data_IF_732404945778
#
_entry.id   IF_732404945778
#
_cell.length_a   1.000
_cell.length_b   1.000
_cell.length_c   1.000
_cell.angle_alpha   90.00
_cell.angle_beta   90.00
_cell.angle_gamma   90.00
#
_symmetry.space_group_name_H-M   'P 1'
#
loop_
_entity.id
_entity.type
_entity.pdbx_description
1 polymer ?
#
# COMPACT_ATOMS: atom_id res chain seq x y z
N UNK A 1 42.27 -40.73 45.82
CA UNK A 1 41.50 -39.49 45.59
C UNK A 1 40.67 -39.26 44.27
N UNK A 2 39.97 -38.75 43.95
CA UNK A 2 38.37 -38.36 43.01
C UNK A 2 39.38 -38.62 41.54
N UNK A 3 38.59 -39.64 41.02
CA UNK A 3 38.48 -39.45 39.70
C UNK A 3 37.43 -38.48 39.02
N UNK A 4 37.45 -37.52 38.11
CA UNK A 4 36.51 -36.66 37.86
C UNK A 4 36.53 -36.64 36.26
N UNK A 5 35.87 -37.42 35.90
CA UNK A 5 35.08 -37.62 34.49
C UNK A 5 34.59 -36.51 33.80
N UNK A 6 35.09 -35.84 32.72
CA UNK A 6 34.70 -34.72 31.70
C UNK A 6 33.69 -35.75 30.99
N UNK A 7 32.27 -35.09 31.62
CA UNK A 7 31.29 -35.45 30.36
C UNK A 7 31.11 -33.78 29.52
N UNK A 8 31.35 -33.77 28.52
CA UNK A 8 31.73 -33.17 26.89
C UNK A 8 29.75 -33.55 26.49
N UNK A 9 28.80 -32.78 26.98
CA UNK A 9 27.41 -32.70 26.46
C UNK A 9 27.74 -31.69 25.06
N UNK A 10 27.70 -32.84 24.36
CA UNK A 10 27.89 -32.04 22.80
C UNK A 10 25.92 -31.28 22.32
N UNK A 11 25.58 -30.63 22.81
CA UNK A 11 24.32 -29.82 22.61
C UNK A 11 24.08 -30.53 20.82
N UNK A 12 23.57 -31.58 20.75
CA UNK A 12 22.75 -31.12 19.24
C UNK A 12 21.51 -30.93 18.98
N UNK A 13 21.64 -29.15 18.50
CA UNK A 13 21.21 -28.76 18.05
C UNK A 13 20.28 -29.33 16.65
N UNK A 14 19.19 -30.02 17.09
CA UNK A 14 18.11 -30.51 16.27
C UNK A 14 17.23 -28.95 15.55
N UNK A 15 17.63 -29.24 14.33
CA UNK A 15 16.79 -28.08 13.34
C UNK A 15 15.37 -28.38 13.93
N UNK A 16 14.78 -27.37 14.13
CA UNK A 16 13.35 -27.02 13.76
C UNK A 16 13.17 -25.91 13.26
N UNK A 17 13.49 -25.91 11.64
CA UNK A 17 12.55 -25.42 10.78
C UNK A 17 11.49 -25.25 11.15
N UNK A 18 10.94 -24.28 11.65
CA UNK A 18 9.35 -23.38 12.44
C UNK A 18 9.14 -23.45 10.67
N UNK A 19 8.57 -24.29 9.95
CA UNK A 19 7.69 -23.83 8.87
C UNK A 19 6.15 -23.32 9.21
N UNK A 20 6.25 -21.89 9.24
CA UNK A 20 5.30 -21.20 9.33
C UNK A 20 4.50 -21.41 8.64
N UNK A 21 2.83 -21.83 8.59
CA UNK A 21 2.01 -22.75 7.94
C UNK A 21 1.47 -22.04 7.07
N UNK A 22 1.79 -22.18 5.91
CA UNK A 22 1.18 -21.64 4.66
C UNK A 22 -0.48 -21.82 5.13
N UNK A 23 -1.18 -20.70 5.56
CA UNK A 23 -2.83 -20.70 5.68
C UNK A 23 -3.62 -20.88 4.42
N UNK A 24 -3.85 -22.10 4.36
CA UNK A 24 -5.02 -22.75 3.09
C UNK A 24 -6.45 -21.68 3.29
N UNK A 25 -6.12 -20.80 3.16
CA UNK A 25 -7.53 -19.99 2.98
C UNK A 25 -8.70 -20.88 3.27
N UNK A 26 -9.73 -20.88 4.21
CA UNK A 26 -10.80 -21.37 4.09
C UNK A 26 -11.37 -22.33 2.87
N UNK A 27 -11.35 -23.59 2.64
CA UNK A 27 -11.52 -24.35 1.09
C UNK A 27 -13.40 -24.33 1.04
N UNK A 28 -13.42 -23.24 1.56
CA UNK A 28 -15.44 -23.53 1.00
C UNK A 28 -14.82 -22.36 -0.45
N UNK A 29 -15.62 -23.16 -1.64
CA UNK A 29 -15.49 -22.88 -3.04
C UNK A 29 -15.52 -20.87 -3.16
N UNK A 30 -14.43 -20.06 -2.73
CA UNK A 30 -14.70 -18.28 -3.20
C UNK A 30 -15.63 -18.71 -4.38
N UNK A 31 -16.16 -17.71 -4.16
CA UNK A 31 -16.80 -17.03 -5.42
C UNK A 31 -15.86 -16.63 -6.34
N UNK A 32 -15.86 -17.03 -7.93
CA UNK A 32 -14.90 -16.76 -8.83
C UNK A 32 -15.35 -15.13 -8.57
N UNK A 33 -14.29 -14.14 -9.03
CA UNK A 33 -13.89 -13.00 -8.95
C UNK A 33 -14.80 -12.53 -10.36
N UNK A 34 -15.62 -13.03 -10.90
CA UNK A 34 -16.49 -12.68 -11.87
C UNK A 34 -17.95 -11.92 -10.81
N UNK A 35 -18.56 -10.85 -11.18
CA UNK A 35 -19.55 -10.56 -10.53
C UNK A 35 -19.24 -9.81 -8.75
N UNK A 36 -18.03 -9.76 -8.21
CA UNK A 36 -17.87 -9.33 -7.56
C UNK A 36 -18.77 -7.82 -6.51
N UNK A 37 -19.55 -7.49 -5.82
CA UNK A 37 -19.87 -5.85 -5.17
C UNK A 37 -18.13 -5.37 -5.49
N UNK A 38 -18.56 -3.88 -6.17
CA UNK A 38 -18.00 -2.43 -6.26
C UNK A 38 -17.68 -2.49 -4.71
N UNK A 39 -16.56 -2.18 -4.29
CA UNK A 39 -16.66 -1.91 -2.66
C UNK A 39 -15.91 0.06 -3.38
N UNK A 40 -16.62 1.11 -3.00
CA UNK A 40 -16.67 2.45 -3.14
C UNK A 40 -15.98 2.70 -1.72
N UNK A 41 -14.40 3.28 -1.95
CA UNK A 41 -14.04 3.82 -0.74
C UNK A 41 -13.77 5.45 0.01
N UNK A 42 -14.26 5.74 0.48
CA UNK A 42 -13.92 7.26 0.41
C UNK A 42 -12.29 7.58 1.16
N UNK A 43 -12.29 8.62 0.42
CA UNK A 43 -10.73 8.76 0.59
C UNK A 43 -11.11 10.48 1.00
N UNK A 44 -10.01 11.09 1.91
CA UNK A 44 -9.68 12.22 1.64
C UNK A 44 -8.14 13.33 1.27
N UNK A 45 -7.99 13.90 0.81
CA UNK A 45 -6.82 14.18 0.41
C UNK A 45 -6.38 15.51 1.58
N UNK A 46 -5.08 15.18 2.32
CA UNK A 46 -4.98 16.37 2.73
C UNK A 46 -3.17 16.91 2.26
N UNK A 47 -3.47 18.14 1.64
CA UNK A 47 -1.98 18.76 1.12
C UNK A 47 -1.93 19.49 1.99
N UNK A 48 -0.67 19.57 2.55
CA UNK A 48 0.69 20.12 3.61
C UNK A 48 1.16 21.14 2.22
N UNK A 49 0.94 22.19 2.15
CA UNK A 49 1.65 23.30 1.56
C UNK A 49 2.45 24.60 2.52
N UNK A 50 3.15 25.64 1.72
CA UNK A 50 4.18 26.40 2.55
C UNK A 50 3.10 27.78 2.62
N UNK A 51 1.67 27.78 2.15
CA UNK A 51 1.37 29.10 1.92
C UNK A 51 1.32 29.21 0.38
N UNK A 52 1.58 28.92 -0.16
CA UNK A 52 1.89 29.12 -2.21
C UNK A 52 -0.07 28.87 -2.49
N UNK A 53 -0.33 29.64 -3.64
CA UNK A 53 -1.15 29.78 -4.09
C UNK A 53 -1.97 28.46 -4.56
N UNK A 54 -2.84 27.66 -4.85
CA UNK A 54 -3.45 26.98 -5.67
C UNK A 54 -2.83 26.43 -6.92
N UNK A 55 -2.09 25.57 -7.19
CA UNK A 55 -1.53 25.55 -8.69
C UNK A 55 0.04 25.63 -8.50
N UNK A 56 0.64 25.63 -7.52
CA UNK A 56 1.87 26.48 -7.18
C UNK A 56 2.77 25.36 -6.09
N UNK A 57 4.06 25.43 -6.06
CA UNK A 57 5.11 24.51 -5.72
C UNK A 57 4.65 23.53 -4.66
N UNK A 58 4.15 22.97 -3.40
CA UNK A 58 3.68 21.84 -3.10
C UNK A 58 2.25 22.15 -2.86
N UNK A 59 1.46 23.32 -2.96
CA UNK A 59 0.28 23.67 -2.38
C UNK A 59 -0.29 23.30 -4.21
N UNK A 60 -0.80 21.69 -4.23
CA UNK A 60 -0.60 21.06 -5.95
C UNK A 60 -2.08 21.33 -6.45
N UNK A 61 -2.65 21.33 -7.85
CA UNK A 61 -4.14 21.78 -7.97
C UNK A 61 -4.95 20.97 -8.02
N UNK A 62 -5.86 21.01 -7.79
CA UNK A 62 -7.62 20.77 -7.46
C UNK A 62 -7.52 19.44 -8.91
N UNK A 63 -6.94 19.30 -9.91
CA UNK A 63 -7.58 18.96 -11.27
C UNK A 63 -6.19 17.47 -11.08
N UNK A 64 -5.18 17.96 -10.64
CA UNK A 64 -3.84 16.77 -10.46
C UNK A 64 -4.51 15.86 -9.16
N UNK A 65 -4.88 16.67 -8.39
CA UNK A 65 -6.05 15.29 -7.32
C UNK A 65 -6.55 14.73 -7.89
N UNK A 66 -7.68 14.98 -8.63
CA UNK A 66 -9.01 14.15 -8.90
C UNK A 66 -8.17 13.24 -9.51
N UNK A 67 -7.25 13.77 -11.18
CA UNK A 67 -6.55 12.96 -11.65
C UNK A 67 -5.87 11.67 -10.57
N UNK A 68 -5.21 12.14 -9.75
CA UNK A 68 -4.50 11.18 -9.01
C UNK A 68 -5.60 9.88 -8.89
N UNK A 69 -6.93 10.46 -8.16
CA UNK A 69 -7.71 9.69 -7.54
C UNK A 69 -8.38 8.38 -8.87
N UNK A 70 -8.29 9.30 -10.02
CA UNK A 70 -8.80 8.86 -11.10
C UNK A 70 -7.85 7.86 -11.77
N UNK A 71 -6.68 7.89 -11.31
CA UNK A 71 -5.55 6.83 -12.35
C UNK A 71 -5.48 5.48 -11.15
N UNK A 72 -5.87 5.98 -9.69
CA UNK A 72 -5.92 4.98 -8.77
C UNK A 72 -7.23 4.05 -8.81
N UNK A 73 -8.29 4.50 -9.37
CA UNK A 73 -9.05 3.88 -9.96
C UNK A 73 -9.13 3.27 -10.99
N UNK A 74 -8.43 3.62 -12.09
CA UNK A 74 -7.93 2.85 -13.03
C UNK A 74 -7.18 1.47 -12.82
N UNK A 75 -6.45 1.54 -11.75
CA UNK A 75 -5.07 0.50 -11.72
C UNK A 75 -6.09 -0.93 -10.78
N UNK A 76 -6.85 -0.13 -9.74
CA UNK A 76 -7.61 -1.45 -9.00
C UNK A 76 -8.70 -1.43 -9.59
N UNK A 77 -9.55 -1.00 -10.56
CA UNK A 77 -10.59 -1.27 -11.47
C UNK A 77 -10.06 -2.34 -13.35
N UNK A 78 -8.81 -2.20 -13.57
CA UNK A 78 -7.89 -2.64 -14.86
C UNK A 78 -8.78 -2.30 -15.73
N UNK A 79 -9.11 -0.48 -15.65
CA UNK A 79 -9.79 -0.23 -16.66
C UNK A 79 -9.27 0.07 -18.04
N UNK A 80 -9.74 -0.61 -19.21
CA UNK A 80 -9.34 -0.93 -20.44
C UNK A 80 -9.04 0.07 -21.24
N UNK A 81 -8.12 0.97 -21.94
CA UNK A 81 -7.65 1.61 -22.56
C UNK A 81 -6.78 2.69 -21.58
N UNK A 82 -6.47 2.57 -20.41
CA UNK A 82 -5.76 3.27 -19.70
C UNK A 82 -4.28 2.55 -18.70
N UNK A 83 -3.61 2.97 -18.02
CA UNK A 83 -2.58 2.43 -17.58
C UNK A 83 -2.63 1.10 -16.71
N UNK A 84 -3.75 1.24 -15.81
CA UNK A 84 -4.08 0.12 -15.61
C UNK A 84 -4.40 -1.01 -15.97
N UNK A 85 -4.58 -1.06 -17.49
CA UNK A 85 -5.01 -2.23 -18.25
C UNK A 85 -3.57 -3.37 -18.50
N UNK A 86 -3.88 -4.45 -18.65
CA UNK A 86 -3.06 -5.84 -18.78
C UNK A 86 -3.72 -6.62 -19.42
N UNK A 87 -2.77 -7.55 -19.68
CA UNK A 87 -3.79 -9.40 -20.22
C UNK A 87 -3.16 -9.67 -19.31
N UNK A 88 -2.57 -9.92 -18.25
CA UNK A 88 -2.39 -11.14 -17.73
C UNK A 88 -2.85 -12.11 -17.09
N UNK A 89 -2.83 -12.90 -17.43
CA UNK A 89 -3.97 -14.12 -16.48
C UNK A 89 -3.55 -14.33 -15.20
N UNK A 90 -2.73 -13.86 -14.36
CA UNK A 90 -2.78 -13.71 -12.97
C UNK A 90 -3.21 -12.40 -12.57
N UNK A 91 -4.14 -11.91 -13.20
CA UNK A 91 -4.92 -10.38 -12.82
C UNK A 91 -6.43 -10.66 -12.93
N UNK A 92 -6.97 -9.51 -11.93
CA UNK A 92 -8.42 -9.54 -12.35
C UNK A 92 -8.70 -7.86 -11.90
N UNK A 93 -10.07 -7.79 -12.77
CA UNK A 93 -10.54 -6.78 -11.39
C UNK A 93 -10.90 -7.19 -10.38
N UNK A 94 -10.36 -5.92 -9.58
CA UNK A 94 -10.62 -5.73 -7.91
C UNK A 94 -11.92 -5.52 -7.04
N UNK A 95 -12.41 -4.75 -8.02
CA UNK A 95 -13.81 -4.93 -7.77
C UNK A 95 -13.84 -3.53 -6.23
N UNK A 96 -12.78 -2.93 -6.28
CA UNK A 96 -12.41 -1.91 -5.06
C UNK A 96 -12.08 -0.85 -5.62
N UNK A 97 -12.71 0.65 -5.62
CA UNK A 97 -12.42 1.54 -6.38
C UNK A 97 -12.31 2.72 -4.91
N UNK A 98 -12.02 3.88 -5.66
CA UNK A 98 -12.01 5.46 -4.44
C UNK A 98 -12.51 6.32 -4.54
N UNK A 99 -13.74 7.21 -3.97
CA UNK A 99 -14.17 8.79 -4.16
C UNK A 99 -13.50 9.31 -3.18
N UNK A 100 -13.74 10.81 -3.80
CA UNK A 100 -13.23 11.90 -2.69
C UNK A 100 -14.27 11.93 -1.66
N UNK A 101 -14.12 12.17 -0.31
CA UNK A 101 -15.35 12.63 0.78
C UNK A 101 -16.16 13.69 -0.15
N UNK A 102 -17.08 13.65 0.47
CA UNK A 102 -18.56 14.22 -0.35
C UNK A 102 -18.90 15.39 1.16
N UNK A 103 -18.86 14.71 2.64
CA UNK A 103 -19.29 15.28 3.51
C UNK A 103 -17.37 15.07 4.83
N UNK A 104 -17.86 16.09 5.34
CA UNK A 104 -16.77 16.27 6.25
C UNK A 104 -17.00 15.90 7.66
N UNK A 105 -15.83 15.56 8.77
CA UNK A 105 -16.25 15.53 9.83
C UNK A 105 -17.33 16.05 10.70
N UNK A 106 -17.47 17.41 10.53
CA UNK A 106 -18.46 18.07 11.22
C UNK A 106 -19.53 18.09 10.43
N UNK A 107 -20.11 17.44 8.78
CA UNK A 107 -21.27 17.10 8.61
C UNK A 107 -21.35 18.18 7.54
N UNK A 108 -20.84 18.81 7.26
CA UNK A 108 -20.96 19.97 5.94
C UNK A 108 -20.85 19.30 4.74
N UNK A 109 -20.88 19.56 3.60
CA UNK A 109 -20.33 19.54 1.80
C UNK A 109 -18.96 19.60 1.88
N UNK A 110 -17.82 18.79 1.22
CA UNK A 110 -16.57 18.92 0.53
C UNK A 110 -16.41 18.61 -0.49
N UNK A 111 -15.50 18.69 -0.65
CA UNK A 111 -14.69 18.19 -1.88
C UNK A 111 -13.66 16.74 -2.06
N UNK A 112 -13.45 16.76 -0.66
CA UNK A 112 -13.13 15.79 -0.04
C UNK A 112 -10.96 16.45 -0.07
N UNK A 113 -10.70 17.34 -0.30
CA UNK A 113 -9.25 18.16 0.01
C UNK A 113 -9.37 19.04 0.93
N UNK A 114 -8.38 19.21 1.80
CA UNK A 114 -7.82 19.58 2.60
C UNK A 114 -7.02 20.67 2.39
N UNK A 115 -6.19 22.03 2.09
CA UNK A 115 -5.41 22.47 2.31
C UNK A 115 -5.03 23.27 3.48
N UNK A 116 -3.80 22.59 4.17
CA UNK A 116 -3.09 22.57 5.39
C UNK A 116 -1.62 23.72 5.23
N UNK A 117 -2.27 25.14 5.66
CA UNK A 117 -0.20 25.74 5.43
C UNK A 117 0.24 25.15 7.09
N UNK A 118 1.51 24.48 6.45
CA UNK A 118 2.05 23.92 7.60
C UNK A 118 2.71 24.93 8.94
N UNK A 119 2.82 26.59 8.27
CA UNK A 119 3.19 27.08 9.74
C UNK A 119 2.31 27.50 10.24
N UNK A 120 0.52 27.14 10.22
CA UNK A 120 0.04 27.31 11.01
C UNK A 120 -0.74 26.26 12.03
N UNK A 121 0.52 25.42 11.88
CA UNK A 121 0.22 23.98 13.06
C UNK A 121 1.83 24.27 13.69
N UNK A 122 1.89 25.18 14.22
CA UNK A 122 3.46 25.14 15.33
C UNK A 122 3.96 23.75 15.91
N UNK A 123 2.97 23.08 15.94
CA UNK A 123 3.14 21.94 16.58
C UNK A 123 3.93 20.66 16.35
N UNK A 124 4.07 20.88 15.29
CA UNK A 124 4.93 19.76 14.58
C UNK A 124 6.24 19.33 14.38
N UNK A 125 7.03 19.68 15.28
CA UNK A 125 8.06 19.07 15.70
C UNK A 125 8.86 18.45 16.91
N UNK A 126 9.67 17.45 16.23
CA UNK A 126 10.34 16.50 16.95
C UNK A 126 10.65 15.52 16.78
N UNK A 127 11.12 14.25 16.66
CA UNK A 127 11.85 12.93 16.34
C UNK A 127 10.47 11.99 16.52
N UNK A 128 9.18 12.24 16.20
CA UNK A 128 7.89 11.54 15.64
C UNK A 128 7.75 10.42 14.60
N UNK A 129 7.46 9.53 14.41
CA UNK A 129 7.24 8.57 13.32
C UNK A 129 6.15 9.71 12.28
N UNK A 130 6.60 9.57 11.15
CA UNK A 130 5.58 9.98 10.30
C UNK A 130 3.97 9.71 10.29
N UNK A 131 3.60 8.51 10.60
CA UNK A 131 2.29 8.37 11.34
C UNK A 131 1.90 8.89 12.59
N UNK A 132 2.67 9.56 13.37
CA UNK A 132 2.38 10.10 14.74
C UNK A 132 2.15 11.99 14.61
N UNK A 133 3.47 12.57 13.52
CA UNK A 133 2.68 13.87 13.27
C UNK A 133 2.06 14.59 12.57
N UNK A 134 1.78 13.27 11.03
CA UNK A 134 0.65 13.94 10.57
C UNK A 134 -0.74 14.06 10.67
N UNK A 135 -1.36 13.09 11.75
CA UNK A 135 -2.35 13.31 12.38
C UNK A 135 -2.81 14.95 13.04
N UNK A 136 -1.47 15.35 13.51
CA UNK A 136 -1.25 16.93 14.12
C UNK A 136 -1.82 17.22 13.16
N UNK A 137 -1.60 18.04 11.50
CA UNK A 137 -2.35 18.51 10.64
C UNK A 137 -3.56 18.47 10.56
N UNK A 138 -4.08 17.08 10.46
CA UNK A 138 -5.68 17.25 10.07
C UNK A 138 -5.48 15.67 9.93
N UNK A 139 -6.46 15.66 10.58
CA UNK A 139 -7.04 14.08 11.08
C UNK A 139 -8.45 13.46 10.84
N UNK A 140 -9.00 12.87 9.96
CA UNK A 140 -10.34 12.75 9.55
C UNK A 140 -10.70 11.51 10.37
N UNK A 141 -11.72 10.89 10.69
CA UNK A 141 -12.27 9.57 11.49
C UNK A 141 -11.44 8.34 10.56
N UNK A 142 -10.70 7.61 10.99
CA UNK A 142 -10.25 6.46 10.06
C UNK A 142 -11.19 5.74 10.12
N UNK A 143 -12.25 5.46 10.89
CA UNK A 143 -13.18 4.07 10.30
C UNK A 143 -14.32 5.06 9.46
N UNK A 144 -14.07 6.48 9.02
CA UNK A 144 -15.04 6.81 8.04
C UNK A 144 -14.18 7.13 6.58
N UNK A 145 -13.01 7.48 6.81
CA UNK A 145 -12.25 8.21 5.69
C UNK A 145 -10.51 7.04 5.59
N UNK A 146 -9.93 7.15 4.83
CA UNK A 146 -8.87 6.94 3.88
C UNK A 146 -7.94 8.40 4.22
N UNK A 147 -7.05 8.59 5.23
CA UNK A 147 -6.41 9.49 5.12
C UNK A 147 -5.27 9.67 4.27
N UNK A 148 -5.22 10.56 3.37
CA UNK A 148 -4.27 10.54 2.21
C UNK A 148 -3.11 11.44 2.49
N UNK A 149 -2.57 12.07 2.87
CA UNK A 149 -1.40 13.43 3.48
C UNK A 149 -0.30 13.52 2.27
N UNK A 150 -0.40 14.47 1.68
CA UNK A 150 0.76 15.37 0.32
C UNK A 150 1.49 15.91 1.09
N UNK A 151 2.76 15.72 1.31
CA UNK A 151 3.71 16.42 1.54
C UNK A 151 5.18 16.55 0.79
N UNK A 152 5.26 18.14 1.15
CA UNK A 152 6.64 18.85 -0.03
C UNK A 152 8.06 18.61 1.08
N UNK A 153 8.15 17.92 2.21
CA UNK A 153 9.30 18.36 3.12
C UNK A 153 10.10 16.98 2.38
N UNK A 154 10.35 16.47 1.56
CA UNK A 154 10.94 15.50 1.35
C UNK A 154 11.46 15.57 -0.56
N UNK A 155 13.16 15.75 -0.38
CA UNK A 155 13.30 15.88 -1.97
C UNK A 155 12.79 14.47 -2.85
N UNK A 156 12.87 15.37 -3.99
CA UNK A 156 12.27 13.69 -5.43
C UNK A 156 13.23 12.70 -5.46
N UNK A 157 12.70 11.22 -5.15
CA UNK A 157 13.31 10.20 -5.45
C UNK A 157 13.98 10.03 -3.88
N UNK A 158 13.85 10.27 -2.67
CA UNK A 158 14.69 10.43 -1.65
C UNK A 158 13.58 9.15 -0.51
N UNK A 159 12.41 9.59 -0.84
CA UNK A 159 10.94 8.82 -0.47
C UNK A 159 9.96 9.46 -1.15
N UNK A 160 9.18 8.00 -1.76
CA UNK A 160 7.81 8.15 -2.46
C UNK A 160 6.75 8.17 -1.61
N UNK A 161 6.98 7.21 -0.97
CA UNK A 161 5.34 7.14 0.01
C UNK A 161 5.41 5.87 1.31
N UNK A 162 4.53 6.26 2.15
CA UNK A 162 4.41 4.68 2.67
C UNK A 162 3.07 4.85 3.55
N UNK A 163 2.98 3.66 3.77
CA UNK A 163 1.24 3.22 4.38
C UNK A 163 1.40 2.56 5.46
N UNK A 164 0.16 2.83 6.61
CA UNK A 164 -0.12 2.11 8.16
C UNK A 164 -0.86 1.17 7.33
N UNK A 165 -0.75 -0.88 8.00
CA UNK A 165 -0.62 -1.57 7.80
C UNK A 165 -2.03 -1.70 8.73
N UNK A 166 -3.05 -2.31 7.88
CA UNK A 166 -4.17 -2.86 8.48
C UNK A 166 -3.52 -3.68 9.98
N UNK A 167 -4.65 -3.76 10.81
CA UNK A 167 -4.75 -4.92 12.25
C UNK A 167 -5.87 -6.15 11.45
N UNK A 168 -4.67 -7.04 11.19
CA UNK A 168 -5.72 -7.83 10.68
C UNK A 168 -4.90 -9.43 10.88
N UNK A 169 -5.59 -10.36 11.10
CA UNK A 169 -4.74 -11.98 11.27
C UNK A 169 -4.26 -12.69 10.13
N UNK A 170 -4.00 -12.12 9.15
CA UNK A 170 -3.62 -12.56 7.94
C UNK A 170 -2.02 -12.36 8.05
N UNK A 171 -1.13 -13.46 7.60
CA UNK A 171 -0.12 -13.83 7.62
C UNK A 171 0.87 -12.52 7.55
N UNK A 172 2.10 -12.20 7.73
CA UNK A 172 3.24 -11.19 7.15
C UNK A 172 2.83 -10.05 7.97
N UNK A 173 1.71 -9.39 8.09
CA UNK A 173 1.42 -8.37 8.89
C UNK A 173 1.20 -9.02 10.47
N UNK A 174 2.16 -8.28 11.20
CA UNK A 174 2.55 -8.59 13.06
C UNK A 174 1.37 -7.36 13.33
N UNK A 175 0.33 -7.76 13.97
CA UNK A 175 -0.56 -7.10 14.82
C UNK A 175 0.21 -5.88 15.39
N UNK A 176 0.03 -4.71 15.37
CA UNK A 176 0.20 -3.55 16.42
C UNK A 176 0.17 -2.45 14.75
N UNK A 177 -1.28 -1.35 15.29
CA UNK A 177 -0.81 -0.21 15.01
C UNK A 177 0.17 0.41 16.47
N UNK A 178 1.27 0.65 15.34
CA UNK A 178 2.29 1.47 16.65
C UNK A 178 1.89 2.38 17.04
N UNK A 179 1.15 3.27 15.64
CA UNK A 179 1.18 4.84 15.33
C UNK A 179 -0.09 5.10 15.62
N UNK A 180 -0.32 6.59 16.15
CA UNK A 180 -1.71 7.52 16.25
C UNK A 180 -1.99 7.04 15.15
N UNK A 181 -1.61 7.97 14.04
CA UNK A 181 -1.82 7.46 12.54
C UNK A 181 -2.77 6.69 11.81
N UNK A 182 -3.70 6.51 10.75
CA UNK A 182 -4.32 5.52 9.94
C UNK A 182 -4.07 6.24 8.91
N UNK A 183 -3.78 5.31 7.68
CA UNK A 183 -3.69 6.35 6.40
C UNK A 183 -2.08 6.09 5.47
N UNK A 184 -2.35 7.04 4.57
CA UNK A 184 -1.17 6.82 3.30
C UNK A 184 -0.64 8.51 3.43
N UNK A 185 0.84 8.80 3.13
CA UNK A 185 1.80 9.25 3.17
C UNK A 185 2.18 9.25 1.75
N UNK A 186 1.70 10.72 0.73
CA UNK A 186 2.71 10.74 -0.46
C UNK A 186 3.53 11.66 -0.37
N UNK A 187 4.92 11.34 -0.68
CA UNK A 187 5.64 13.10 -1.78
C UNK A 187 4.95 13.41 -2.26
N UNK A 188 4.78 14.76 -2.09
CA UNK A 188 4.02 16.17 -3.41
C UNK A 188 4.79 15.67 -4.70
N UNK A 189 6.38 15.58 -4.95
CA UNK A 189 6.81 15.09 -5.87
C UNK A 189 6.04 13.83 -7.11
N UNK A 190 5.64 12.88 -5.57
CA UNK A 190 5.09 11.31 -6.70
C UNK A 190 3.78 11.51 -6.65
N UNK A 191 3.22 12.56 -6.36
CA UNK A 191 1.56 12.52 -5.97
C UNK A 191 0.58 12.83 -7.46
N UNK A 192 -0.06 11.50 -8.04
CA UNK A 192 -0.42 11.92 -9.50
C UNK A 192 0.31 12.05 -10.76
N UNK A 193 0.26 12.57 -11.70
CA UNK A 193 1.13 13.03 -12.47
C UNK A 193 1.91 14.00 -12.46
N UNK A 194 3.22 13.66 -13.04
CA UNK A 194 4.17 14.97 -12.92
C UNK A 194 5.55 15.06 -13.74
N UNK A 195 6.13 16.12 -13.71
CA UNK A 195 7.75 16.14 -14.51
C UNK A 195 8.92 15.68 -13.62
N UNK A 196 8.39 15.40 -12.56
CA UNK A 196 9.83 14.55 -11.73
C UNK A 196 10.66 13.43 -12.92
N UNK A 197 11.60 13.42 -12.88
CA UNK A 197 13.04 12.51 -13.35
C UNK A 197 13.03 10.98 -12.52
N UNK A 198 12.67 9.87 -13.26
CA UNK A 198 13.08 8.77 -12.04
C UNK A 198 12.09 8.07 -12.47
N UNK A 199 11.10 7.98 -13.30
CA UNK A 199 10.20 6.74 -13.09
C UNK A 199 8.85 6.82 -12.02
N UNK A 200 8.74 8.03 -10.98
CA UNK A 200 7.89 7.31 -10.33
C UNK A 200 7.08 8.72 -10.34
N UNK A 201 6.05 8.95 -11.49
CA UNK A 201 5.51 10.33 -11.64
C UNK A 201 4.39 9.95 -13.21
N UNK A 202 3.57 8.64 -12.90
CA UNK A 202 2.46 8.67 -13.18
C UNK A 202 1.43 7.98 -12.02
N UNK A 203 1.73 8.09 -10.92
CA UNK A 203 0.87 8.18 -10.32
C UNK A 203 0.99 6.80 -9.06
N UNK A 204 1.78 5.70 -9.55
CA UNK A 204 1.76 4.41 -8.84
C UNK A 204 1.69 4.66 -7.87
N UNK A 205 2.94 5.82 -6.89
CA UNK A 205 3.46 5.36 -5.77
C UNK A 205 2.13 5.43 -4.90
N UNK A 206 0.90 5.84 -4.99
CA UNK A 206 -0.43 6.11 -4.36
C UNK A 206 -0.77 4.87 -4.65
N UNK A 207 -1.27 3.75 -5.88
CA UNK A 207 -1.35 2.85 -5.91
C UNK A 207 -0.78 1.49 -5.12
N UNK A 208 0.56 2.04 -5.09
CA UNK A 208 1.61 0.75 -4.38
C UNK A 208 1.21 1.07 -2.80
N UNK A 209 0.95 2.28 -2.39
CA UNK A 209 0.64 2.47 -0.87
C UNK A 209 -0.65 2.32 -0.60
N UNK A 210 -1.24 2.27 -1.22
CA UNK A 210 -2.83 1.99 -1.58
C UNK A 210 -2.75 0.39 -0.98
N UNK A 211 -2.08 -0.81 -1.85
CA UNK A 211 -1.82 -1.81 -1.66
C UNK A 211 -1.43 -2.23 -0.07
N UNK A 212 -0.60 -1.72 0.22
CA UNK A 212 -0.21 -1.77 1.57
C UNK A 212 -1.13 -1.02 2.79
N UNK A 213 -1.82 -0.50 2.61
CA UNK A 213 -3.40 -0.13 3.45
C UNK A 213 -4.23 -0.94 3.34
N UNK A 214 -4.48 -1.39 2.35
CA UNK A 214 -5.16 -2.62 2.07
C UNK A 214 -4.35 -4.09 2.70
N UNK A 215 -3.33 -4.05 2.96
CA UNK A 215 -2.38 -5.10 3.52
C UNK A 215 -1.65 -5.91 2.27
N UNK A 216 -1.41 -5.55 1.06
CA UNK A 216 -0.31 -6.64 0.37
C UNK A 216 0.51 -5.75 1.23
N UNK A 217 1.84 -7.05 1.20
CA UNK A 217 3.21 -6.67 1.33
C UNK A 217 4.16 -6.80 0.14
N UNK A 218 5.45 -6.29 0.31
CA UNK A 218 6.11 -6.30 -1.43
C UNK A 218 6.26 -7.48 -1.64
N UNK A 219 6.74 -7.86 -3.02
CA UNK A 219 6.67 -9.27 -3.66
C UNK A 219 7.52 -9.91 -3.24
N UNK A 220 8.47 -9.85 -2.14
CA UNK A 220 9.96 -9.80 -1.64
C UNK A 220 9.65 -10.07 -0.27
N UNK A 221 8.74 -10.07 0.14
CA UNK A 221 8.20 -10.11 2.07
C UNK A 221 8.57 -8.55 2.43
N UNK A 222 7.75 -8.77 3.98
CA UNK A 222 7.93 -7.81 5.13
C UNK A 222 8.90 -7.02 5.43
N UNK A 223 10.68 -7.92 5.72
CA UNK A 223 11.60 -7.71 6.10
C UNK A 223 12.71 -7.56 5.70
N UNK A 224 13.10 -8.49 4.68
CA UNK A 224 14.42 -8.95 4.03
C UNK A 224 14.91 -8.95 2.50
N UNK A 225 14.95 -7.76 2.42
CA UNK A 225 15.48 -7.71 0.95
C UNK A 225 17.38 -8.47 0.99
N UNK A 226 17.02 -9.39 0.24
CA UNK A 226 18.27 -10.01 -0.01
C UNK A 226 18.26 -11.25 0.04
N UNK A 227 17.23 -12.01 1.32
CA UNK A 227 17.08 -13.34 1.75
C UNK A 227 17.39 -14.32 0.64
N UNK A 228 17.25 -15.57 1.30
CA UNK A 228 16.57 -16.46 0.44
C UNK A 228 15.10 -16.39 0.26
N UNK A 229 14.25 -16.60 -1.08
CA UNK A 229 12.63 -16.93 -1.09
C UNK A 229 12.21 -17.77 -0.30
N UNK A 230 12.95 -19.00 -0.46
CA UNK A 230 12.75 -19.82 0.95
C UNK A 230 12.13 -19.39 2.53
N UNK A 231 12.61 -17.92 2.57
CA UNK A 231 12.66 -17.89 4.14
C UNK A 231 12.03 -16.67 4.35
N UNK A 232 11.55 -15.81 3.65
CA UNK A 232 10.74 -14.75 3.08
C UNK A 232 9.76 -14.87 1.90
N UNK A 233 8.43 -14.39 2.13
CA UNK A 233 7.29 -14.12 1.04
C UNK A 233 6.55 -13.35 1.38
N UNK A 234 5.42 -13.26 0.45
CA UNK A 234 4.18 -11.98 0.67
C UNK A 234 3.53 -12.62 1.30
N UNK A 235 3.17 -13.92 0.90
CA UNK A 235 2.14 -14.45 1.12
C UNK A 235 1.08 -14.74 0.90
N UNK A 236 1.30 -14.75 -0.41
CA UNK A 236 0.34 -14.92 -2.37
C UNK A 236 0.86 -15.68 -2.91
N UNK A 237 0.07 -16.72 -2.77
CA UNK A 237 0.71 -18.08 -3.79
C UNK A 237 0.76 -17.44 -5.43
N UNK A 238 -0.27 -16.79 -6.00
CA UNK A 238 -0.14 -16.72 -7.46
C UNK A 238 0.59 -15.09 -7.47
N UNK A 239 1.36 -14.99 -6.48
CA UNK A 239 2.65 -13.93 -6.71
C UNK A 239 4.15 -14.68 -6.85
N UNK A 240 4.98 -14.48 -8.27
CA UNK A 240 6.01 -15.50 -8.33
C UNK A 240 7.12 -15.16 -7.35
N UNK A 241 7.70 -15.79 -6.61
CA UNK A 241 8.58 -15.32 -5.49
C UNK A 241 9.93 -14.98 -5.86
N UNK A 242 10.40 -13.47 -5.14
CA UNK A 242 11.42 -12.88 -5.57
C UNK A 242 12.32 -12.14 -4.22
N UNK A 243 13.39 -12.50 -4.21
CA UNK A 243 14.50 -12.29 -3.20
C UNK A 243 14.65 -10.77 -2.55
N UNK A 244 14.67 -10.12 -3.75
CA UNK A 244 14.31 -8.56 -3.99
C UNK A 244 13.13 -7.58 -4.81
N UNK A 245 13.69 -6.57 -4.33
CA UNK A 245 12.85 -5.42 -5.95
C UNK A 245 13.70 -6.04 -6.63
N UNK A 246 12.90 -5.72 -8.06
CA UNK A 246 13.78 -6.10 -9.10
C UNK A 246 13.71 -4.54 -10.15
N UNK A 247 14.91 -4.83 -10.78
CA UNK A 247 15.02 -3.38 -11.61
C UNK A 247 14.49 -3.46 -12.96
N UNK A 248 14.03 -2.49 -13.63
CA UNK A 248 13.42 -2.35 -14.82
C UNK A 248 12.23 -2.95 -15.30
N UNK A 249 11.75 -2.87 -16.65
CA UNK A 249 10.84 -3.20 -17.25
C UNK A 249 10.77 -3.65 -18.81
N UNK A 250 12.25 -2.85 -19.44
CA UNK A 250 12.49 -3.15 -20.83
C UNK A 250 13.33 -4.34 -20.85
N UNK A 251 13.47 -5.55 -22.14
CA UNK A 251 14.32 -6.10 -22.03
C UNK A 251 13.70 -7.42 -21.61
N UNK A 252 14.41 -8.75 -21.29
CA UNK A 252 14.46 -9.84 -20.98
C UNK A 252 13.85 -9.74 -19.41
N UNK A 253 12.80 -10.53 -19.01
CA UNK A 253 12.25 -10.38 -17.73
C UNK A 253 12.75 -11.41 -17.01
N UNK A 254 13.59 -11.39 -15.78
CA UNK A 254 14.51 -11.99 -15.05
C UNK A 254 13.28 -13.30 -14.57
N UNK A 255 14.21 -14.09 -14.33
CA UNK A 255 13.65 -15.25 -13.61
C UNK A 255 13.11 -15.15 -11.96
N UNK A 256 11.78 -15.36 -11.64
CA UNK A 256 11.64 -15.60 -9.79
C UNK A 256 12.52 -16.87 -9.27
N UNK A 257 12.37 -17.21 -8.45
CA UNK A 257 13.42 -17.85 -7.56
C UNK A 257 12.31 -19.65 -8.06
N UNK A 258 11.10 -19.72 -8.43
CA UNK A 258 10.34 -20.89 -8.99
C UNK A 258 10.69 -21.11 -10.54
N UNK A 259 11.69 -20.16 -10.71
CA UNK A 259 11.96 -20.24 -12.31
C UNK A 259 10.69 -19.49 -13.42
N UNK A 260 9.74 -19.08 -12.31
CA UNK A 260 8.64 -18.85 -13.58
C UNK A 260 9.11 -17.01 -13.84
N UNK A 261 8.43 -16.19 -14.92
CA UNK A 261 8.95 -14.93 -15.31
C UNK A 261 8.63 -14.23 -13.68
N UNK A 262 9.86 -13.26 -13.47
CA UNK A 262 9.61 -12.03 -12.07
C UNK A 262 8.15 -11.37 -12.23
N UNK A 263 7.69 -10.75 -11.13
CA UNK A 263 6.31 -9.97 -11.75
C UNK A 263 7.01 -8.73 -11.36
N UNK A 264 7.58 -8.31 -12.77
CA UNK A 264 8.38 -6.57 -12.79
C UNK A 264 7.24 -5.54 -13.05
N UNK A 265 6.10 -5.91 -13.32
CA UNK A 265 5.17 -5.46 -13.64
C UNK A 265 3.79 -5.33 -12.23
N UNK A 266 4.29 -5.92 -11.31
CA UNK A 266 3.39 -6.02 -9.94
C UNK A 266 3.06 -4.39 -9.19
N UNK A 267 2.41 -4.26 -8.88
CA UNK A 267 2.46 -2.64 -8.40
C UNK A 267 3.28 -3.03 -6.60
N UNK A 268 3.22 -3.87 -5.99
CA UNK A 268 3.81 -4.21 -4.98
C UNK A 268 5.48 -4.66 -5.27
N UNK A 269 5.90 -4.11 -6.23
CA UNK A 269 7.08 -3.90 -6.74
C UNK A 269 8.02 -2.59 -6.72
N UNK A 270 8.89 -2.03 -6.85
CA UNK A 270 9.62 -0.91 -6.94
C UNK A 270 10.10 -0.35 -8.27
N UNK A 271 9.87 -1.26 -9.43
CA UNK A 271 9.95 -0.36 -11.01
C UNK A 271 9.69 1.09 -11.51
N UNK A 272 9.72 1.49 -12.23
CA UNK A 272 9.13 2.73 -12.76
C UNK A 272 7.40 2.66 -13.06
N UNK A 273 7.13 3.43 -12.67
CA UNK A 273 5.30 3.46 -12.82
C UNK A 273 4.79 3.46 -14.04
N UNK A 274 5.65 3.20 -15.00
CA UNK A 274 5.04 3.15 -16.77
C UNK A 274 5.07 1.67 -16.97
N UNK A 275 5.61 0.47 -15.73
CA UNK A 275 6.02 -0.91 -15.79
C UNK A 275 4.85 -1.37 -15.00
N UNK A 276 4.18 -0.76 -13.67
CA UNK A 276 3.36 -0.96 -13.19
C UNK A 276 2.04 -1.27 -13.47
N UNK A 277 0.99 -2.39 -13.87
CA UNK A 277 0.03 -2.47 -14.27
C UNK A 277 -0.76 -4.03 -13.64
N UNK A 278 -0.31 -4.74 -12.94
CA UNK A 278 -0.77 -5.74 -12.21
C UNK A 278 -0.29 -5.87 -10.48
N UNK A 279 -2.35 -6.24 -10.28
CA UNK A 279 -2.34 -7.00 -9.01
C UNK A 279 -2.95 -8.14 -9.33
N UNK A 280 -2.22 -9.28 -8.61
CA UNK A 280 -2.47 -10.74 -8.75
C UNK A 280 -4.75 -11.00 -7.75
N UNK A 281 -4.79 -11.72 -8.77
CA UNK A 281 -5.62 -12.43 -8.01
C UNK A 281 -5.83 -13.08 -6.58
N UNK A 282 -4.66 -13.43 -6.07
CA UNK A 282 -3.89 -13.64 -4.56
C UNK A 282 -4.16 -12.09 -3.80
N UNK A 283 -3.46 -11.04 -4.51
CA UNK A 283 -3.82 -9.85 -3.83
C UNK A 283 -4.76 -9.38 -3.46
N UNK A 284 -5.69 -9.28 -4.86
CA UNK A 284 -7.06 -8.95 -4.57
C UNK A 284 -7.95 -9.26 -3.72
N UNK A 285 -7.76 -10.78 -3.68
CA UNK A 285 -8.94 -11.70 -2.54
C UNK A 285 -8.24 -10.97 -1.13
N UNK A 286 -6.88 -10.95 -0.91
CA UNK A 286 -5.99 -10.54 0.24
C UNK A 286 -6.55 -9.23 0.62
N UNK A 287 -6.66 -8.09 -0.31
CA UNK A 287 -7.03 -6.50 -0.10
C UNK A 287 -8.63 -6.90 0.16
N UNK A 288 -9.76 -7.58 -0.75
CA UNK A 288 -10.68 -8.10 -0.17
C UNK A 288 -11.51 -8.18 1.18
N UNK A 289 -10.34 -9.40 2.09
CA UNK A 289 -10.60 -9.71 2.93
C UNK A 289 -10.28 -9.20 3.95
N UNK A 290 -8.78 -8.05 3.96
CA UNK A 290 -9.12 -6.89 4.46
C UNK A 290 -9.76 -6.28 4.64
N UNK A 291 -10.80 -5.80 3.78
CA UNK A 291 -11.68 -4.54 3.81
C UNK A 291 -12.97 -5.25 4.77
N UNK A 292 -13.31 -6.72 4.34
CA UNK A 292 -14.19 -7.17 4.86
C UNK A 292 -14.08 -7.69 6.38
N UNK A 293 -12.75 -8.27 7.09
CA UNK A 293 -12.64 -8.39 8.12
C UNK A 293 -11.79 -7.34 9.04
N UNK A 294 -10.74 -6.61 8.62
CA UNK A 294 -9.96 -5.79 9.45
C UNK A 294 -10.72 -4.59 10.31
N UNK A 295 -9.59 -4.58 11.56
CA UNK A 295 -10.40 -3.41 12.13
C UNK A 295 -10.05 -1.83 11.54
N UNK A 296 -10.94 -0.76 11.95
CA UNK A 296 -11.46 0.18 10.73
C UNK A 296 -11.31 -0.36 9.13
N UNK A 297 -11.20 -1.31 8.62
CA UNK A 297 -11.07 -0.61 6.99
C UNK A 297 -12.24 -1.76 6.68
N UNK A 298 -13.21 -2.41 7.42
CA UNK A 298 -14.24 -2.72 7.37
C UNK A 298 -15.65 -1.76 7.50
N UNK A 299 -15.44 -1.03 8.07
CA UNK A 299 -16.06 0.28 8.25
C UNK A 299 -16.01 1.49 6.90
N UNK A 300 -15.03 1.07 6.04
CA UNK A 300 -15.29 2.22 4.67
C UNK A 300 -16.02 1.88 3.74
N UNK A 301 -16.48 0.40 3.95
CA UNK A 301 -16.94 0.00 2.97
C UNK A 301 -18.38 0.59 3.23
N UNK A 302 -18.95 0.48 4.51
CA UNK A 302 -20.49 1.00 4.67
C UNK A 302 -20.69 2.74 5.12
N UNK A 303 -19.12 3.18 4.92
CA UNK A 303 -19.20 4.81 5.46
C UNK A 303 -19.72 5.85 5.03
N UNK A 304 -21.03 6.55 5.64
CA UNK A 304 -21.81 7.38 5.29
C UNK A 304 -20.94 9.17 4.46
N UNK A 305 -20.36 9.14 4.07
CA UNK A 305 -19.45 10.03 3.53
C UNK A 305 -19.09 10.56 2.46
N UNK A 306 -20.13 9.58 1.64
CA UNK A 306 -19.82 9.19 0.24
C UNK A 306 -21.37 8.93 -0.44
N UNK A 307 -21.51 9.16 -1.94
CA UNK A 307 -22.82 8.64 -2.08
C UNK A 307 -22.45 7.40 -2.96
N UNK A 308 -23.10 6.36 -3.13
CA UNK A 308 -22.75 4.88 -3.67
C UNK A 308 -24.26 4.91 -4.41
#
# INVERSE_FOLDING_TARGET
MKKTFLITTLFSLLFACSSETKIDLPENPEPPLDNLEVYTLPVVVHIIHGGESIGEGFNLATERIKEQIQSLNHDFRRVAGTLGENNSPLSSDSFIQFKLAEIDPNGNPTNGINRINYYDNTSVRGDKDRFDWLPEFEYWNPNKYINIWVYGGYAPNTFAGAASFPTTNLPGIKDELKTIGDGILINVHHFGKSDVSGGLNLGKTLTHEMGHFLGLLHIWGAALEGKPCSDHDDFIEDTPPVSSSIDGCDGTIPKACDGQPAPVNNYMNLTDDRCMNVFTKGQIKRMRYVLEHAERRKTLITSDVISR
#
